data_IF_828892065930
#
_entry.id   IF_828892065930
#
_cell.length_a   1.000
_cell.length_b   1.000
_cell.length_c   1.000
_cell.angle_alpha   90.00
_cell.angle_beta   90.00
_cell.angle_gamma   90.00
#
_symmetry.space_group_name_H-M   'P 1'
#
loop_
_entity.id
_entity.type
_entity.pdbx_description
1 polymer ?
#
# COMPACT_ATOMS: atom_id res chain seq x y z
N UNK A 1 1.19 15.01 14.57
CA UNK A 1 2.27 13.87 14.01
C UNK A 1 1.76 13.28 12.72
N UNK A 2 2.93 12.92 12.52
CA UNK A 2 3.21 12.07 10.67
C UNK A 2 2.69 11.21 10.93
N UNK A 3 1.67 10.75 9.58
CA UNK A 3 1.04 9.27 9.36
C UNK A 3 2.27 8.76 8.88
N UNK A 4 2.22 7.17 9.23
CA UNK A 4 2.98 6.10 9.18
C UNK A 4 2.63 4.72 8.91
N UNK A 5 3.21 4.02 8.55
CA UNK A 5 2.62 2.28 8.13
C UNK A 5 3.26 1.72 9.08
N UNK A 6 2.75 1.31 10.15
CA UNK A 6 3.48 0.90 11.27
C UNK A 6 3.46 -1.18 10.58
N UNK A 7 2.41 -1.33 10.05
CA UNK A 7 2.13 -3.21 9.56
C UNK A 7 1.70 -3.14 8.54
N UNK A 8 2.02 -3.76 7.42
CA UNK A 8 1.85 -4.41 6.21
C UNK A 8 1.63 -6.07 6.04
N UNK A 9 0.80 -6.52 5.40
CA UNK A 9 0.61 -7.69 5.65
C UNK A 9 -0.22 -7.96 3.79
N UNK A 10 0.47 -9.19 3.22
CA UNK A 10 -0.16 -9.09 1.74
C UNK A 10 -1.28 -10.00 1.75
N UNK A 11 -2.55 -9.79 0.86
CA UNK A 11 -3.72 -10.57 1.31
C UNK A 11 -3.98 -11.07 -0.24
N UNK A 12 -3.82 -10.66 -1.50
CA UNK A 12 -3.83 -11.47 -2.70
C UNK A 12 -3.51 -10.41 -3.90
N UNK A 13 -3.01 -10.78 -5.19
CA UNK A 13 -3.07 -9.68 -6.23
C UNK A 13 -2.01 -8.58 -5.87
N UNK A 14 -2.63 -7.48 -5.90
CA UNK A 14 -1.49 -6.46 -5.85
C UNK A 14 -2.22 -5.98 -4.44
N UNK A 15 -2.75 -6.45 -3.23
CA UNK A 15 -3.30 -5.87 -2.38
C UNK A 15 -2.96 -6.33 -1.27
N UNK A 16 -2.77 -4.60 -0.38
CA UNK A 16 -2.00 -5.10 1.34
C UNK A 16 -3.05 -5.01 2.19
N UNK A 17 -2.94 -5.12 3.40
CA UNK A 17 -3.46 -4.87 4.66
C UNK A 17 -2.76 -4.04 5.07
N UNK A 18 -3.23 -2.57 5.62
CA UNK A 18 -1.91 -1.87 5.86
C UNK A 18 -2.56 -1.03 7.29
N UNK A 19 -1.51 -1.13 8.41
CA UNK A 19 -2.05 -0.24 9.77
C UNK A 19 -0.98 0.51 10.24
N UNK A 20 -1.65 1.82 10.02
CA UNK A 20 -1.19 3.04 10.32
C UNK A 20 -1.11 3.47 11.68
N UNK A 21 -0.27 4.57 12.17
CA UNK A 21 -0.46 4.64 13.48
C UNK A 21 -1.23 5.81 14.20
N UNK A 22 -2.64 6.07 13.27
CA UNK A 22 -3.57 6.45 14.19
C UNK A 22 -4.66 5.37 14.64
N UNK A 23 -4.19 4.32 14.09
CA UNK A 23 -5.11 2.99 14.45
C UNK A 23 -5.91 2.86 13.38
N UNK A 24 -5.83 3.39 12.46
CA UNK A 24 -6.59 2.90 11.36
C UNK A 24 -6.15 1.43 10.57
N UNK A 25 -6.88 0.42 10.29
CA UNK A 25 -6.39 -0.34 9.69
C UNK A 25 -7.38 -0.39 7.91
N UNK A 26 -6.62 -0.64 6.92
CA UNK A 26 -7.65 -0.70 5.57
C UNK A 26 -6.68 -1.57 4.61
N UNK A 27 -7.72 -2.12 3.72
CA UNK A 27 -6.63 -2.87 1.97
C UNK A 27 -6.76 -1.72 1.41
N UNK A 28 -5.18 -1.91 0.80
CA UNK A 28 -4.82 -0.85 -0.31
C UNK A 28 -5.32 -1.79 -1.68
N UNK A 29 -5.07 -1.59 -2.52
CA UNK A 29 -5.08 -2.57 -4.06
C UNK A 29 -4.03 -1.52 -5.00
N UNK A 30 -3.12 -1.46 -5.13
CA UNK A 30 -1.84 -1.23 -5.59
C UNK A 30 -1.49 -1.10 -7.43
N UNK A 31 -2.57 -2.06 -7.91
CA UNK A 31 -2.34 -2.19 -9.00
C UNK A 31 -2.40 -1.46 -10.18
N UNK A 32 -3.26 -0.36 -9.47
CA UNK A 32 -3.63 0.66 -10.86
C UNK A 32 -2.33 1.64 -10.56
N UNK A 33 -1.34 1.92 -9.26
CA UNK A 33 -0.67 2.62 -9.43
C UNK A 33 1.17 1.86 -8.91
N UNK A 34 1.46 1.28 -10.28
CA UNK A 34 2.41 1.00 -10.23
C UNK A 34 3.12 1.24 -11.92
N UNK A 35 2.72 2.32 -12.11
CA UNK A 35 3.41 2.74 -13.04
C UNK A 35 5.14 3.48 -12.79
N UNK A 36 5.35 3.89 -14.12
CA UNK A 36 7.18 4.29 -14.00
C UNK A 36 7.99 3.76 -13.75
N UNK A 37 9.02 3.49 -14.06
CA UNK A 37 10.06 2.66 -13.90
C UNK A 37 10.01 2.09 -12.65
N UNK A 38 10.45 2.52 -11.69
CA UNK A 38 10.64 1.64 -10.79
C UNK A 38 9.68 0.75 -10.47
N UNK A 39 8.35 1.09 -10.59
CA UNK A 39 7.46 0.43 -10.26
C UNK A 39 7.02 -1.13 -11.10
N UNK A 40 8.04 -0.89 -12.03
CA UNK A 40 7.50 -1.92 -13.08
C UNK A 40 8.13 -3.12 -12.41
N UNK A 41 8.84 -3.47 -11.90
CA UNK A 41 9.31 -4.90 -11.29
C UNK A 41 7.74 -5.52 -10.61
N UNK A 42 7.65 -4.25 -10.21
CA UNK A 42 6.24 -4.76 -8.90
C UNK A 42 5.00 -5.27 -9.56
N UNK A 43 5.21 -5.54 -11.31
CA UNK A 43 3.99 -5.97 -11.17
C UNK A 43 4.21 -7.51 -11.49
N UNK A 44 5.36 -8.03 -10.98
CA UNK A 44 5.59 -9.33 -10.79
C UNK A 44 5.12 -9.65 -9.68
N UNK A 45 3.92 -10.39 -9.22
CA UNK A 45 3.34 -10.67 -8.01
C UNK A 45 4.42 -10.89 -6.74
N UNK A 46 5.61 -11.95 -6.79
CA UNK A 46 6.31 -12.83 -6.09
C UNK A 46 7.34 -11.60 -5.68
N UNK A 47 7.56 -10.53 -6.57
CA UNK A 47 8.53 -9.71 -6.35
C UNK A 47 7.66 -8.83 -5.29
N UNK A 48 6.59 -8.53 -5.50
CA UNK A 48 5.70 -7.38 -5.02
C UNK A 48 5.06 -7.98 -3.36
N UNK A 49 5.96 -9.14 -3.49
CA UNK A 49 5.26 -9.91 -2.30
C UNK A 49 6.30 -9.14 -1.09
N UNK A 50 7.89 -8.79 -1.61
CA UNK A 50 8.73 -8.76 -0.99
C UNK A 50 9.01 -7.30 -0.88
N UNK A 51 8.19 -6.73 0.19
CA UNK A 51 8.19 -5.66 0.94
C UNK A 51 8.32 -5.81 2.40
N UNK A 52 9.17 -4.57 2.87
CA UNK A 52 8.83 -4.16 4.18
C UNK A 52 8.95 -2.63 4.30
N UNK A 53 8.56 -3.16 6.00
CA UNK A 53 8.10 -1.85 6.48
C UNK A 53 10.04 -0.73 6.56
N UNK A 54 10.12 0.28 5.99
CA UNK A 54 11.24 1.10 6.25
C UNK A 54 10.95 2.66 6.02
N UNK A 55 11.76 3.61 6.38
CA UNK A 55 11.22 4.71 6.76
C UNK A 55 9.69 5.14 6.92
N UNK A 56 8.77 4.40 7.64
CA UNK A 56 7.78 4.40 8.57
C UNK A 56 6.58 4.13 7.08
N UNK A 57 7.03 3.40 5.97
CA UNK A 57 6.10 3.21 4.99
C UNK A 57 6.50 1.66 4.31
N UNK A 58 5.81 1.31 3.44
CA UNK A 58 6.06 0.06 2.79
C UNK A 58 6.90 0.19 1.25
N UNK A 59 8.01 -0.37 1.50
CA UNK A 59 9.43 -0.24 0.42
C UNK A 59 9.74 -1.62 -0.23
N UNK A 60 10.35 -1.51 -1.76
CA UNK A 60 10.34 -2.94 -2.33
C UNK A 60 12.35 -2.64 -2.55
N UNK A 61 13.01 -3.67 -2.42
CA UNK A 61 14.19 -3.91 -2.38
C UNK A 61 14.72 -2.66 -3.68
N UNK A 62 13.98 -2.86 -4.55
CA UNK A 62 14.65 -1.92 -5.62
C UNK A 62 14.59 -0.32 -5.24
N UNK A 63 14.19 0.34 -3.89
CA UNK A 63 14.39 1.10 -3.32
C UNK A 63 12.72 1.99 -3.78
N UNK A 64 11.51 1.28 -4.26
CA UNK A 64 10.25 1.68 -4.57
C UNK A 64 9.57 1.97 -3.63
N UNK A 65 9.07 2.78 -2.98
CA UNK A 65 7.42 3.16 -1.67
C UNK A 65 6.67 4.00 -2.49
N UNK A 66 6.00 4.17 -1.51
CA UNK A 66 4.33 5.01 -1.71
C UNK A 66 4.63 6.01 -0.07
N UNK A 67 4.49 7.05 -0.10
CA UNK A 67 4.38 7.67 0.85
C UNK A 67 2.73 7.11 1.88
N UNK A 68 3.05 7.29 2.97
CA UNK A 68 2.06 7.09 3.81
C UNK A 68 0.51 7.58 3.87
N UNK A 69 0.81 9.02 3.20
CA UNK A 69 -0.36 9.85 3.03
C UNK A 69 -0.80 9.25 1.94
N UNK A 70 -0.14 9.31 0.71
CA UNK A 70 -0.42 8.84 -0.66
C UNK A 70 -1.54 7.55 -0.24
N UNK A 71 -1.25 6.61 0.55
CA UNK A 71 -1.61 4.75 0.85
C UNK A 71 -2.47 5.25 1.74
N UNK A 72 -2.86 6.30 2.63
CA UNK A 72 -4.22 6.27 3.10
C UNK A 72 -4.96 6.65 2.29
N UNK A 73 -4.85 8.03 1.35
CA UNK A 73 -5.99 8.69 0.85
C UNK A 73 -6.46 7.62 -0.25
N UNK A 74 -5.55 6.66 -1.21
CA UNK A 74 -6.33 5.49 -2.09
C UNK A 74 -7.10 4.88 -1.32
N UNK A 75 -6.37 3.82 0.11
CA UNK A 75 -7.50 3.46 0.72
C UNK A 75 -8.68 3.79 1.10
N UNK A 76 -8.61 5.07 1.41
CA UNK A 76 -9.98 5.72 1.80
C UNK A 76 -10.83 6.14 0.75
N UNK A 77 -10.66 6.05 0.41
CA UNK A 77 -11.33 5.93 -1.46
C UNK A 77 -11.93 4.92 -1.73
N UNK A 78 -10.75 3.75 -1.73
CA UNK A 78 -11.41 2.77 -1.81
C UNK A 78 -12.26 1.48 -1.41
N UNK A 79 -12.61 2.32 0.00
CA UNK A 79 -13.34 1.28 1.29
C UNK A 79 -14.48 2.69 0.93
N UNK A 80 -14.27 3.73 0.85
CA UNK A 80 -15.40 4.78 0.75
C UNK A 80 -16.41 3.96 -0.76
N UNK A 81 -16.28 4.07 -1.67
CA UNK A 81 -16.70 3.35 -2.97
C UNK A 81 -17.40 1.96 -2.48
N UNK A 82 -16.89 1.59 -1.62
CA UNK A 82 -17.53 -0.10 -1.08
C UNK A 82 -18.57 0.20 -0.17
N UNK A 83 -18.41 1.12 0.99
CA UNK A 83 -19.68 1.61 1.39
C UNK A 83 -20.95 2.24 0.68
N UNK A 84 -20.36 2.63 -0.62
CA UNK A 84 -21.56 3.41 -1.22
C UNK A 84 -22.47 2.37 -1.97
N UNK A 85 -21.26 1.43 -2.30
CA UNK A 85 -22.37 0.49 -2.84
C UNK A 85 -23.35 -0.41 -1.84
N UNK A 86 -23.30 -0.33 -0.90
CA UNK A 86 -24.01 -1.00 0.19
C UNK A 86 -25.55 -0.04 -0.04
#
# INVERSE_FOLDING_TARGET
MFLEVKNAHYIKDFKLLLEFNNGVEMTVDLENELNGTVFIPLKDMEYFKRFSIHFNTVEWENGADFAPEFLFQIGKQQNKLKQIIL
#
